data_IF_653728754330
#
_entry.id   IF_653728754330
#
_cell.length_a   1.000
_cell.length_b   1.000
_cell.length_c   1.000
_cell.angle_alpha   90.00
_cell.angle_beta   90.00
_cell.angle_gamma   90.00
#
_symmetry.space_group_name_H-M   'P 1'
#
loop_
_entity.id
_entity.type
_entity.pdbx_description
1 polymer ?
#
# COMPACT_ATOMS: atom_id res chain seq x y z
N UNK A 1 -28.64 -56.54 -24.28
CA UNK A 1 -28.77 -55.25 -24.80
C UNK A 1 -28.64 -54.57 -23.55
N UNK A 2 -27.29 -53.91 -23.36
CA UNK A 2 -26.83 -53.05 -22.32
C UNK A 2 -25.93 -52.01 -22.85
N UNK A 3 -25.57 -50.77 -21.83
CA UNK A 3 -25.40 -49.05 -22.87
C UNK A 3 -24.04 -49.69 -22.99
N UNK A 4 -23.63 -49.06 -23.76
CA UNK A 4 -22.14 -48.56 -24.59
C UNK A 4 -22.01 -47.45 -23.55
N UNK A 5 -20.96 -47.44 -22.80
CA UNK A 5 -20.49 -46.57 -22.19
C UNK A 5 -20.14 -45.80 -22.26
N UNK A 6 -19.83 -44.53 -22.12
CA UNK A 6 -19.12 -43.03 -21.97
C UNK A 6 -17.94 -42.53 -23.31
N UNK A 7 -18.36 -41.97 -24.01
CA UNK A 7 -17.50 -41.34 -25.14
C UNK A 7 -17.65 -39.74 -24.62
N UNK A 8 -16.75 -39.17 -23.53
CA UNK A 8 -16.60 -38.08 -23.42
C UNK A 8 -14.97 -37.68 -22.60
N UNK A 9 -14.33 -36.78 -22.43
CA UNK A 9 -13.29 -36.68 -21.84
C UNK A 9 -11.66 -36.77 -22.11
N UNK A 10 -11.29 -36.10 -23.83
CA UNK A 10 -9.90 -36.09 -23.96
C UNK A 10 -9.54 -34.54 -24.48
N UNK A 11 -10.27 -33.76 -24.87
CA UNK A 11 -9.98 -32.58 -25.18
C UNK A 11 -10.65 -31.18 -23.99
N UNK A 12 -10.89 -32.05 -22.97
CA UNK A 12 -11.70 -30.41 -21.86
C UNK A 12 -10.24 -30.31 -21.22
N UNK A 13 -9.70 -31.52 -20.10
CA UNK A 13 -8.55 -31.37 -18.98
C UNK A 13 -7.60 -30.41 -19.91
N UNK A 14 -6.75 -30.27 -20.85
CA UNK A 14 -5.99 -29.23 -21.41
C UNK A 14 -6.41 -27.98 -21.32
N UNK A 15 -7.32 -28.24 -22.31
CA UNK A 15 -8.50 -26.35 -22.10
C UNK A 15 -8.40 -25.63 -20.84
N UNK A 16 -9.04 -26.54 -19.40
CA UNK A 16 -9.18 -26.34 -18.42
C UNK A 16 -7.82 -25.64 -17.28
N UNK A 17 -6.85 -26.76 -17.50
CA UNK A 17 -5.84 -26.40 -16.91
C UNK A 17 -5.17 -24.88 -18.00
N UNK A 18 -5.01 -25.09 -18.95
CA UNK A 18 -4.98 -23.75 -19.61
C UNK A 18 -5.57 -22.15 -19.34
N UNK A 19 -6.44 -22.36 -18.74
CA UNK A 19 -7.62 -21.55 -18.69
C UNK A 19 -7.16 -21.16 -16.87
N UNK A 20 -7.08 -22.02 -15.75
CA UNK A 20 -6.61 -21.55 -14.86
C UNK A 20 -4.97 -20.83 -14.72
N UNK A 21 -4.31 -21.52 -15.79
CA UNK A 21 -2.84 -21.22 -15.30
C UNK A 21 -3.29 -19.53 -16.36
N UNK A 22 -3.76 -19.27 -16.98
CA UNK A 22 -3.96 -17.79 -18.07
C UNK A 22 -5.16 -17.27 -16.74
N UNK A 23 -5.55 -17.54 -15.88
CA UNK A 23 -6.49 -16.37 -15.04
C UNK A 23 -5.57 -16.14 -13.89
N UNK A 24 -4.67 -17.59 -13.27
CA UNK A 24 -3.60 -17.00 -12.03
C UNK A 24 -2.63 -16.17 -12.74
N UNK A 25 -1.97 -15.94 -14.06
CA UNK A 25 -0.99 -14.95 -14.92
C UNK A 25 -1.86 -13.39 -14.55
N UNK A 26 -2.45 -13.42 -14.94
CA UNK A 26 -3.74 -11.97 -14.76
C UNK A 26 -3.76 -12.14 -13.53
N UNK A 27 -4.11 -12.44 -12.73
CA UNK A 27 -4.29 -12.16 -10.83
C UNK A 27 -3.47 -11.91 -10.69
N UNK A 28 -2.21 -12.86 -10.79
CA UNK A 28 -0.70 -12.20 -10.60
C UNK A 28 0.11 -10.76 -11.01
N UNK A 29 -0.41 -10.34 -12.36
CA UNK A 29 0.27 -9.47 -12.52
C UNK A 29 -0.55 -7.86 -12.15
N UNK A 30 -1.97 -8.63 -12.56
CA UNK A 30 -2.92 -7.31 -11.72
C UNK A 30 -3.02 -7.37 -10.50
N UNK A 31 -2.09 -7.89 -9.82
CA UNK A 31 -1.86 -7.91 -8.16
C UNK A 31 -0.47 -6.91 -7.36
N UNK A 32 0.52 -7.65 -8.51
CA UNK A 32 1.54 -7.31 -7.77
C UNK A 32 2.65 -6.03 -9.06
N UNK A 33 1.70 -6.13 -10.20
CA UNK A 33 1.69 -4.68 -11.12
C UNK A 33 1.35 -3.24 -10.05
N UNK A 34 0.16 -3.14 -9.21
CA UNK A 34 -0.09 -1.72 -8.69
C UNK A 34 0.67 -1.92 -7.09
N UNK A 35 0.98 -3.20 -6.68
CA UNK A 35 1.44 -3.21 -5.29
C UNK A 35 2.52 -2.85 -4.58
N UNK A 36 3.85 -3.20 -5.79
CA UNK A 36 4.74 -2.65 -6.27
C UNK A 36 5.11 -0.72 -6.02
N UNK A 37 4.40 -0.33 -6.97
CA UNK A 37 4.44 0.80 -6.97
C UNK A 37 3.75 1.58 -5.72
N UNK A 38 3.02 1.10 -5.19
CA UNK A 38 2.53 1.76 -3.72
C UNK A 38 3.10 1.76 -2.67
N UNK A 39 4.31 0.55 -2.88
CA UNK A 39 5.05 0.12 -1.55
C UNK A 39 6.49 1.51 -1.95
N UNK A 40 7.00 1.40 -3.63
CA UNK A 40 7.91 2.49 -4.02
C UNK A 40 7.54 4.00 -3.53
N UNK A 41 6.53 4.03 -3.55
CA UNK A 41 5.79 5.23 -3.40
C UNK A 41 5.68 5.79 -1.67
N UNK A 42 5.59 4.76 -1.20
CA UNK A 42 5.46 4.78 0.35
C UNK A 42 7.04 5.15 0.76
N UNK A 43 8.08 4.07 0.50
CA UNK A 43 9.47 4.05 0.70
C UNK A 43 9.85 5.85 0.05
N UNK A 44 9.79 5.91 -1.08
CA UNK A 44 10.00 7.40 -1.47
C UNK A 44 9.41 8.65 -0.66
N UNK A 45 8.41 8.77 -0.09
CA UNK A 45 7.66 9.49 0.80
C UNK A 45 8.41 9.74 2.10
N UNK A 46 8.49 8.36 2.41
CA UNK A 46 9.39 8.47 4.15
C UNK A 46 10.70 9.07 3.46
N UNK A 47 11.53 8.66 2.73
CA UNK A 47 13.18 9.14 2.58
C UNK A 47 12.71 11.28 2.42
N UNK A 48 11.80 11.37 1.50
CA UNK A 48 11.72 12.98 1.69
C UNK A 48 10.87 13.63 2.44
N UNK A 49 10.52 13.40 3.79
CA UNK A 49 10.58 13.53 4.95
C UNK A 49 11.38 14.39 5.60
N UNK A 50 11.23 15.37 6.47
CA UNK A 50 12.29 16.26 7.09
C UNK A 50 11.93 16.89 8.67
N UNK A 51 12.69 17.26 9.06
CA UNK A 51 12.22 17.98 10.17
C UNK A 51 11.36 19.14 9.76
N UNK A 52 10.35 19.63 10.60
CA UNK A 52 9.43 20.40 10.19
C UNK A 52 8.13 20.03 9.46
N UNK A 53 8.41 18.48 8.64
CA UNK A 53 6.91 18.37 8.54
C UNK A 53 5.59 18.08 9.32
N UNK A 54 4.37 18.35 9.09
CA UNK A 54 3.51 18.05 9.51
C UNK A 54 3.42 16.40 8.89
N UNK A 55 2.80 15.46 9.53
CA UNK A 55 2.56 14.42 8.86
C UNK A 55 1.74 13.27 9.73
N UNK A 56 1.01 12.81 9.29
CA UNK A 56 -0.38 12.16 10.42
C UNK A 56 0.18 10.27 10.25
N UNK A 57 -0.24 9.82 11.55
CA UNK A 57 0.02 8.77 11.31
C UNK A 57 -1.26 7.40 11.44
N UNK A 58 -1.43 6.27 10.60
CA UNK A 58 -1.94 5.37 10.46
C UNK A 58 -3.33 5.65 11.73
N UNK A 59 -2.94 5.95 13.08
CA UNK A 59 -4.01 6.06 13.84
C UNK A 59 -4.91 7.35 13.99
N UNK A 60 -4.34 8.05 12.91
CA UNK A 60 -4.69 9.76 12.59
C UNK A 60 -4.35 10.71 13.52
N UNK A 61 -3.10 10.55 14.28
CA UNK A 61 -2.43 11.34 15.05
C UNK A 61 -1.64 12.45 14.26
N UNK A 62 -2.05 13.79 13.99
CA UNK A 62 -1.19 15.01 13.38
C UNK A 62 -0.13 14.78 14.23
N UNK A 63 0.79 15.29 14.03
CA UNK A 63 2.19 15.72 14.40
C UNK A 63 3.26 16.65 14.05
N UNK A 64 3.86 17.12 14.45
CA UNK A 64 5.37 17.55 13.39
C UNK A 64 6.45 16.81 13.94
N UNK A 65 7.15 16.95 12.44
CA UNK A 65 8.92 15.58 12.95
C UNK A 65 9.22 17.06 13.70
N UNK A 66 9.88 16.32 14.71
CA UNK A 66 10.87 17.76 15.26
C UNK A 66 12.40 16.63 15.08
N UNK A 67 12.77 15.03 15.25
CA UNK A 67 13.69 14.75 15.00
C UNK A 67 13.58 13.48 13.47
N UNK A 68 14.43 13.42 12.56
CA UNK A 68 14.52 11.90 12.01
C UNK A 68 15.80 11.00 12.26
N UNK A 69 15.46 10.09 12.97
CA UNK A 69 16.13 8.91 13.11
C UNK A 69 16.33 7.86 11.88
N UNK A 70 16.89 6.96 12.35
CA UNK A 70 17.62 5.63 11.03
C UNK A 70 15.74 4.88 10.83
N UNK A 71 15.45 4.30 11.83
CA UNK A 71 13.83 3.70 11.99
C UNK A 71 13.20 4.90 12.68
N UNK A 72 13.24 5.64 13.39
CA UNK A 72 11.77 5.88 13.82
C UNK A 72 11.62 7.96 13.63
N UNK A 73 10.92 8.36 13.80
CA UNK A 73 10.56 9.66 13.65
C UNK A 73 10.45 10.15 15.16
N UNK A 74 11.05 11.55 15.39
CA UNK A 74 10.94 12.04 16.72
C UNK A 74 9.10 12.61 16.50
N UNK A 75 8.42 13.02 16.65
CA UNK A 75 7.08 13.51 16.62
C UNK A 75 6.92 14.63 17.35
N UNK A 76 6.28 15.58 17.45
CA UNK A 76 5.79 16.31 18.74
C UNK A 76 4.11 16.47 18.01
N UNK A 77 3.28 16.28 19.03
CA UNK A 77 1.73 15.98 18.94
C UNK A 77 0.88 17.38 19.72
N UNK A 78 1.57 17.78 20.52
CA UNK A 78 0.76 18.56 20.95
C UNK A 78 2.22 19.49 22.26
N UNK A 79 1.91 20.61 22.94
CA UNK A 79 3.00 21.52 22.90
C UNK A 79 3.72 20.68 23.97
N UNK A 80 3.60 19.85 24.85
CA UNK A 80 4.72 19.32 25.72
C UNK A 80 5.02 17.58 25.65
N UNK A 81 4.35 17.45 24.60
CA UNK A 81 3.72 15.63 24.12
C UNK A 81 4.89 15.60 22.66
N UNK A 82 5.94 14.65 23.25
CA UNK A 82 6.90 14.48 21.68
C UNK A 82 6.61 12.59 22.21
N UNK A 83 6.33 12.45 20.97
CA UNK A 83 5.94 10.45 20.65
C UNK A 83 7.66 10.02 19.26
N UNK A 84 7.97 9.06 19.64
CA UNK A 84 8.80 8.28 19.00
C UNK A 84 8.13 7.52 18.22
N UNK A 85 8.07 7.32 17.12
CA UNK A 85 7.31 6.65 16.06
C UNK A 85 7.97 5.51 15.30
N UNK A 86 7.44 4.79 15.06
CA UNK A 86 8.31 3.90 13.45
C UNK A 86 8.28 4.79 12.00
N UNK A 87 9.19 4.67 11.56
CA UNK A 87 8.54 5.17 9.64
C UNK A 87 7.65 4.72 9.38
N UNK A 88 7.70 2.97 9.86
CA UNK A 88 5.95 2.53 9.02
C UNK A 88 5.24 3.00 9.25
N UNK A 89 4.85 3.16 10.22
CA UNK A 89 3.40 3.83 10.75
C UNK A 89 2.84 5.38 10.57
N UNK A 90 4.00 5.93 9.53
CA UNK A 90 3.68 7.03 9.07
C UNK A 90 2.52 6.52 7.60
N UNK A 91 1.61 6.95 7.74
CA UNK A 91 0.34 7.17 6.65
C UNK A 91 0.97 8.17 5.42
N UNK A 92 1.31 7.81 4.84
CA UNK A 92 1.09 8.90 2.62
C UNK A 92 0.25 9.12 2.81
N UNK A 93 -1.06 8.30 2.33
CA UNK A 93 -2.10 9.03 1.97
C UNK A 93 -2.87 9.76 2.97
N UNK A 94 -2.71 9.87 4.58
CA UNK A 94 -3.47 10.73 5.30
C UNK A 94 -2.42 12.02 4.96
N UNK A 95 -1.39 12.02 5.23
CA UNK A 95 -0.44 12.88 5.19
C UNK A 95 -0.33 13.89 4.02
N UNK A 96 -0.83 13.04 3.04
CA UNK A 96 -1.09 13.77 1.35
C UNK A 96 -2.50 14.88 1.34
N UNK A 97 -3.67 13.58 1.72
CA UNK A 97 -4.52 14.42 1.99
C UNK A 97 -5.08 15.28 3.12
N UNK A 98 -4.32 15.59 4.23
CA UNK A 98 -3.64 16.68 4.88
C UNK A 98 -3.13 17.93 3.90
N UNK A 99 -1.93 17.72 3.36
CA UNK A 99 -1.27 18.52 2.69
C UNK A 99 -2.36 19.35 1.36
N UNK A 100 -2.68 18.51 0.98
CA UNK A 100 -4.01 18.96 -0.17
C UNK A 100 -4.68 19.74 0.02
N UNK A 101 -5.66 19.54 1.40
CA UNK A 101 -6.27 20.40 2.07
C UNK A 101 -5.87 21.48 2.14
N UNK A 102 -4.70 21.81 2.99
CA UNK A 102 -4.09 23.24 3.53
C UNK A 102 -3.72 23.90 2.28
N UNK A 103 -3.55 23.17 1.01
CA UNK A 103 -3.30 23.86 -0.26
C UNK A 103 -4.52 24.53 -0.88
N UNK A 104 -5.48 23.97 -0.51
CA UNK A 104 -6.53 24.72 -1.09
C UNK A 104 -7.41 25.49 -0.39
N UNK A 105 -7.04 24.92 0.77
CA UNK A 105 -8.18 26.45 2.11
C UNK A 105 -6.90 28.13 2.03
N UNK A 106 -5.99 27.82 0.61
CA UNK A 106 -5.23 29.26 1.09
C UNK A 106 -5.59 30.18 -0.42
N UNK A 107 -6.18 29.78 -1.48
CA UNK A 107 -6.90 30.71 -2.55
C UNK A 107 -7.95 31.40 -2.38
#
# INVERSE_FOLDING_TARGET
MAPQQGGAESGSGFTTIGFFILFFVILYFFMIRPQTKKAKDQKNFLNELKSGDKIVTVGGIHGKIVKVDDDTYLIEVDANTKLRIEKSVVSLDFTKAMMDRKGQQGS
#
